data_IF_573937127070
#
_entry.id   IF_573937127070
#
_cell.length_a   1.000
_cell.length_b   1.000
_cell.length_c   1.000
_cell.angle_alpha   90.00
_cell.angle_beta   90.00
_cell.angle_gamma   90.00
#
_symmetry.space_group_name_H-M   'P 1'
#
loop_
_entity.id
_entity.type
_entity.pdbx_description
1 polymer ?
#
# COMPACT_ATOMS: atom_id res chain seq x y z
N UNK A 1 -0.05 -6.93 -38.53
CA UNK A 1 0.81 -8.30 -37.75
C UNK A 1 1.42 -7.91 -36.54
N UNK A 2 1.14 -8.06 -35.75
CA UNK A 2 1.43 -7.19 -33.98
C UNK A 2 2.59 -8.40 -33.76
N UNK A 3 3.47 -7.57 -33.31
CA UNK A 3 5.10 -7.55 -33.40
C UNK A 3 4.96 -8.18 -31.67
N UNK A 4 4.97 -9.14 -31.62
CA UNK A 4 5.09 -9.65 -30.14
C UNK A 4 5.88 -8.81 -29.29
N UNK A 5 6.23 -8.55 -28.07
CA UNK A 5 6.59 -8.04 -27.06
C UNK A 5 8.14 -8.71 -27.16
N UNK A 6 8.88 -8.56 -27.52
CA UNK A 6 10.57 -9.05 -27.32
C UNK A 6 10.80 -9.49 -25.90
N UNK A 7 10.61 -9.21 -24.83
CA UNK A 7 10.30 -9.60 -23.39
C UNK A 7 9.67 -10.74 -23.31
N UNK A 8 8.54 -10.91 -23.93
CA UNK A 8 7.60 -11.99 -23.87
C UNK A 8 8.18 -12.53 -24.58
N UNK A 9 8.50 -13.04 -26.05
CA UNK A 9 8.65 -13.93 -26.16
C UNK A 9 10.44 -14.46 -25.66
N UNK A 10 11.17 -13.84 -25.14
CA UNK A 10 12.54 -13.72 -23.85
C UNK A 10 11.97 -14.81 -23.01
N UNK A 11 10.86 -13.97 -22.52
CA UNK A 11 10.08 -14.86 -21.30
C UNK A 11 10.08 -16.39 -21.34
N UNK A 12 9.20 -16.55 -22.84
CA UNK A 12 8.42 -17.70 -22.93
C UNK A 12 9.93 -18.58 -23.46
N UNK A 13 10.25 -18.43 -24.16
CA UNK A 13 12.38 -19.14 -24.40
C UNK A 13 12.76 -19.52 -23.45
N UNK A 14 12.97 -18.56 -22.12
CA UNK A 14 13.53 -18.77 -21.04
C UNK A 14 12.30 -20.12 -20.57
N UNK A 15 11.45 -20.03 -20.37
CA UNK A 15 10.99 -20.66 -19.59
C UNK A 15 10.54 -21.91 -19.95
N UNK A 16 10.62 -22.17 -21.38
CA UNK A 16 10.65 -23.39 -22.28
C UNK A 16 11.97 -24.08 -22.09
N UNK A 17 13.14 -23.86 -22.13
CA UNK A 17 14.43 -24.40 -22.08
C UNK A 17 14.62 -24.72 -20.73
N UNK A 18 14.28 -23.79 -19.62
CA UNK A 18 14.37 -24.29 -18.12
C UNK A 18 13.68 -25.52 -17.77
N UNK A 19 12.08 -25.62 -18.68
CA UNK A 19 11.53 -26.93 -18.69
C UNK A 19 11.91 -28.21 -19.08
N UNK A 20 12.46 -27.95 -20.09
CA UNK A 20 13.11 -28.88 -20.94
C UNK A 20 15.03 -29.27 -20.07
N UNK A 21 15.21 -28.56 -19.47
CA UNK A 21 16.14 -28.95 -18.77
C UNK A 21 16.57 -29.14 -17.45
N UNK A 22 15.33 -28.61 -16.78
CA UNK A 22 15.06 -29.49 -15.76
C UNK A 22 14.26 -30.97 -15.71
N UNK A 23 13.96 -31.47 -17.29
CA UNK A 23 13.56 -32.95 -17.63
C UNK A 23 14.81 -33.62 -17.59
N UNK A 24 15.87 -33.01 -18.52
CA UNK A 24 16.73 -33.83 -18.84
C UNK A 24 17.73 -34.07 -17.91
N UNK A 25 17.73 -32.90 -16.74
CA UNK A 25 18.97 -33.06 -15.87
C UNK A 25 18.54 -34.40 -14.82
N UNK A 26 19.64 -35.41 -14.29
CA UNK A 26 20.11 -36.35 -13.46
C UNK A 26 20.09 -36.09 -12.31
N UNK A 27 20.95 -34.54 -11.84
CA UNK A 27 21.52 -34.32 -10.95
C UNK A 27 20.11 -33.27 -10.34
N UNK A 28 19.41 -33.88 -8.90
CA UNK A 28 18.83 -33.68 -8.37
C UNK A 28 18.48 -32.69 -7.70
N UNK A 29 20.07 -31.72 -7.49
CA UNK A 29 20.04 -30.58 -6.78
C UNK A 29 20.08 -29.48 -7.75
N UNK A 30 20.74 -29.52 -8.72
CA UNK A 30 20.90 -28.72 -10.12
C UNK A 30 19.29 -28.93 -10.64
N UNK A 31 18.35 -30.15 -10.52
CA UNK A 31 17.02 -29.69 -10.71
C UNK A 31 16.17 -28.79 -9.84
N UNK A 32 16.39 -29.28 -9.46
CA UNK A 32 15.68 -27.86 -7.72
C UNK A 32 15.97 -26.70 -7.80
N UNK A 33 17.10 -26.62 -7.97
CA UNK A 33 18.01 -25.21 -8.51
C UNK A 33 17.05 -24.44 -10.08
N UNK A 34 17.03 -25.05 -10.87
CA UNK A 34 16.50 -24.51 -11.90
C UNK A 34 14.82 -24.43 -11.47
N UNK A 35 14.00 -25.29 -11.30
CA UNK A 35 12.97 -25.31 -11.34
C UNK A 35 12.61 -23.98 -9.99
N UNK A 36 13.41 -23.56 -9.11
CA UNK A 36 13.02 -22.35 -8.44
C UNK A 36 13.30 -21.25 -9.42
N UNK A 37 14.48 -21.42 -10.04
CA UNK A 37 14.46 -20.13 -10.82
C UNK A 37 13.62 -18.91 -11.51
N UNK A 38 12.80 -19.73 -12.03
CA UNK A 38 11.47 -19.00 -12.58
C UNK A 38 10.93 -17.89 -11.63
N UNK A 39 10.69 -18.65 -10.21
CA UNK A 39 10.40 -18.02 -9.13
C UNK A 39 11.21 -17.19 -8.45
N UNK A 40 12.15 -17.39 -8.56
CA UNK A 40 13.30 -16.45 -8.17
C UNK A 40 13.53 -15.24 -8.67
N UNK A 41 13.24 -15.46 -10.46
CA UNK A 41 13.40 -14.33 -11.01
C UNK A 41 11.78 -13.82 -10.84
N UNK A 42 11.31 -14.30 -10.54
CA UNK A 42 9.55 -13.34 -10.81
C UNK A 42 9.87 -12.53 -9.39
N UNK A 43 10.49 -12.76 -8.29
CA UNK A 43 10.62 -12.41 -6.77
C UNK A 43 11.64 -11.39 -6.49
N UNK A 44 12.28 -11.59 -7.41
CA UNK A 44 13.96 -10.34 -7.67
C UNK A 44 13.07 -8.81 -8.54
N UNK A 45 12.28 -9.34 -9.24
CA UNK A 45 11.31 -8.15 -10.12
C UNK A 45 10.30 -7.81 -9.52
N UNK A 46 9.66 -8.34 -8.96
CA UNK A 46 8.16 -7.93 -8.42
C UNK A 46 7.89 -8.22 -7.05
N UNK A 47 8.72 -8.62 -6.21
CA UNK A 47 8.75 -8.93 -4.77
C UNK A 47 9.27 -6.97 -4.23
N UNK A 48 8.32 -6.97 -3.17
CA UNK A 48 8.45 -5.42 -2.97
C UNK A 48 9.23 -5.46 -1.79
N UNK A 49 10.59 -4.26 -2.48
CA UNK A 49 11.49 -4.16 -1.06
C UNK A 49 10.98 -3.70 -0.57
N UNK A 50 11.47 -3.78 1.27
CA UNK A 50 11.34 -3.17 1.89
C UNK A 50 11.74 -2.54 2.51
N UNK A 51 11.85 -1.13 2.78
CA UNK A 51 12.86 -0.82 3.71
C UNK A 51 12.69 -0.86 5.36
N UNK A 52 13.68 -2.32 5.51
CA UNK A 52 13.69 -3.20 6.97
C UNK A 52 13.93 -1.69 7.92
N UNK A 53 14.39 -0.65 8.04
CA UNK A 53 14.83 0.23 9.21
C UNK A 53 13.29 1.04 9.67
N UNK A 54 12.67 0.84 8.93
CA UNK A 54 11.27 1.68 9.28
C UNK A 54 10.51 0.66 10.06
N UNK A 55 10.43 -0.51 10.04
CA UNK A 55 10.32 -1.65 10.98
C UNK A 55 10.36 -1.94 12.14
N UNK A 56 12.18 -1.77 12.37
CA UNK A 56 12.53 -2.25 13.35
C UNK A 56 12.88 -1.90 15.08
N UNK A 57 12.58 -0.46 15.18
CA UNK A 57 12.64 0.23 15.94
C UNK A 57 11.00 0.87 16.20
N UNK A 58 10.84 1.14 17.43
CA UNK A 58 9.85 2.42 17.87
C UNK A 58 10.02 2.91 17.66
N UNK A 59 10.63 3.76 17.70
CA UNK A 59 11.38 5.29 17.89
C UNK A 59 11.89 5.69 16.48
N UNK A 60 11.37 4.94 15.49
CA UNK A 60 11.16 5.42 13.75
C UNK A 60 10.41 6.85 13.76
N UNK A 61 10.91 7.89 13.21
CA UNK A 61 10.09 9.00 12.88
C UNK A 61 9.55 8.76 11.58
N UNK A 62 8.07 8.90 11.01
CA UNK A 62 7.40 8.47 9.84
C UNK A 62 6.82 10.21 9.23
N UNK A 63 6.53 10.50 8.13
CA UNK A 63 5.78 11.16 7.54
C UNK A 63 4.57 11.14 8.07
N UNK A 64 3.94 12.10 8.11
CA UNK A 64 2.30 12.19 8.91
C UNK A 64 1.80 12.26 7.23
N UNK A 65 0.15 11.91 7.56
CA UNK A 65 -0.56 11.74 6.49
C UNK A 65 -0.74 13.51 6.25
N UNK A 66 -0.90 13.62 4.84
CA UNK A 66 -1.77 14.84 4.19
C UNK A 66 -0.15 15.83 4.41
N UNK A 67 0.61 15.52 4.69
CA UNK A 67 2.04 16.91 4.66
C UNK A 67 2.67 17.01 3.66
N UNK A 68 2.74 18.23 2.92
CA UNK A 68 3.27 18.15 1.76
C UNK A 68 4.11 17.76 1.26
N UNK A 69 4.50 17.44 0.21
CA UNK A 69 5.85 16.77 0.18
C UNK A 69 6.57 18.15 -0.80
N UNK A 70 8.19 18.56 -0.62
CA UNK A 70 8.57 19.45 -0.20
C UNK A 70 9.09 19.94 -1.97
N UNK A 71 9.30 19.14 -2.77
CA UNK A 71 9.98 18.82 -4.09
C UNK A 71 8.97 18.69 -5.45
N UNK A 72 7.32 18.21 -4.83
CA UNK A 72 6.87 17.76 -5.74
C UNK A 72 5.64 19.06 -5.53
N UNK A 73 5.28 19.38 -4.40
CA UNK A 73 4.24 19.91 -3.73
C UNK A 73 2.60 19.47 -3.99
N UNK A 74 2.70 17.89 -3.71
CA UNK A 74 2.22 17.10 -3.61
C UNK A 74 1.68 16.84 -2.33
N UNK A 75 -0.12 16.71 -1.77
CA UNK A 75 -0.59 16.20 -0.77
C UNK A 75 -0.07 14.73 -0.64
N UNK A 76 0.45 14.05 0.68
CA UNK A 76 0.33 12.83 0.72
C UNK A 76 -1.08 12.49 1.34
N UNK A 77 -1.73 12.22 0.59
CA UNK A 77 -3.09 11.43 0.69
C UNK A 77 -3.18 9.85 0.98
N UNK A 78 -3.84 9.13 1.75
CA UNK A 78 -4.66 7.85 1.84
C UNK A 78 -4.67 7.32 0.34
N UNK A 79 -4.12 5.69 0.39
CA UNK A 79 -4.83 4.81 -0.62
C UNK A 79 -5.64 4.17 -0.15
N UNK A 80 -6.90 4.14 -0.99
CA UNK A 80 -7.80 3.45 -0.64
C UNK A 80 -7.33 1.69 -1.07
N UNK A 81 -7.27 0.83 0.19
CA UNK A 81 -7.22 -0.57 -0.20
C UNK A 81 -8.17 -1.42 -1.33
N UNK A 82 -8.98 -0.92 -1.27
CA UNK A 82 -10.00 -1.97 -2.10
C UNK A 82 -9.88 -1.72 -3.63
N UNK A 83 -9.28 -0.29 -4.01
CA UNK A 83 -8.97 -0.02 -4.97
C UNK A 83 -7.40 0.61 -5.36
N UNK A 84 -6.33 -0.42 -5.23
CA UNK A 84 -5.21 0.00 -5.24
C UNK A 84 -4.40 0.48 -6.05
N UNK A 85 -4.99 -0.07 -7.65
CA UNK A 85 -4.62 0.27 -8.78
C UNK A 85 -5.17 1.18 -9.61
N UNK A 86 -6.06 1.82 -8.71
CA UNK A 86 -6.74 2.84 -9.61
C UNK A 86 -6.03 4.26 -9.17
N UNK A 87 -5.26 4.10 -8.56
CA UNK A 87 -4.21 5.15 -7.71
C UNK A 87 -3.46 5.80 -8.95
N UNK A 88 -3.44 7.30 -9.10
CA UNK A 88 -2.10 7.62 -10.19
C UNK A 88 -1.64 8.64 -8.90
N UNK A 89 -0.36 8.42 -8.41
CA UNK A 89 0.43 9.08 -8.21
C UNK A 89 0.78 10.87 -8.94
N UNK A 90 0.09 10.90 -10.51
CA UNK A 90 0.78 11.83 -10.72
C UNK A 90 -1.11 12.89 -10.95
N UNK A 91 -2.12 12.35 -10.58
CA UNK A 91 -2.75 13.18 -10.71
C UNK A 91 -3.82 13.46 -9.01
N UNK A 92 -2.38 12.92 -8.30
CA UNK A 92 -2.53 13.36 -6.81
C UNK A 92 -2.66 14.84 -6.80
N UNK A 93 -3.46 15.93 -5.82
CA UNK A 93 -3.47 17.25 -5.78
C UNK A 93 -2.32 17.75 -5.48
N UNK A 94 -1.54 19.10 -5.65
CA UNK A 94 -0.71 20.17 -5.12
C UNK A 94 -1.20 21.08 -4.32
N UNK A 95 -0.52 21.88 -3.37
CA UNK A 95 -0.48 22.58 -2.57
C UNK A 95 -1.09 23.78 -3.34
N UNK A 96 -0.45 24.15 -4.33
CA UNK A 96 -1.05 25.05 -5.34
C UNK A 96 -2.24 24.73 -5.89
N UNK A 97 -2.19 23.83 -6.63
CA UNK A 97 -3.63 23.77 -7.04
C UNK A 97 -5.00 23.84 -6.04
N UNK A 98 -4.72 23.31 -5.00
CA UNK A 98 -5.73 23.60 -3.74
C UNK A 98 -6.10 24.71 -3.69
N UNK A 99 -5.12 25.42 -3.40
CA UNK A 99 -5.21 27.13 -3.14
C UNK A 99 -6.10 28.20 -3.91
N UNK A 100 -5.67 27.42 -5.70
CA UNK A 100 -6.07 28.11 -6.36
C UNK A 100 -7.40 27.92 -6.64
N UNK A 101 -8.16 26.02 -6.18
CA UNK A 101 -9.01 25.97 -6.24
C UNK A 101 -9.79 26.37 -5.42
N UNK A 102 -9.54 26.65 -4.02
CA UNK A 102 -9.99 27.58 -2.58
C UNK A 102 -9.88 29.14 -3.35
N UNK A 103 -9.37 29.82 -3.77
CA UNK A 103 -9.56 31.03 -4.54
C UNK A 103 -10.62 31.73 -5.29
N UNK A 104 -11.08 29.96 -6.41
CA UNK A 104 -11.98 30.58 -7.25
C UNK A 104 -13.66 29.38 -6.51
N UNK A 105 -13.35 29.22 -5.39
CA UNK A 105 -14.57 28.72 -4.72
C UNK A 105 -15.15 30.59 -4.14
N UNK A 106 -16.37 30.13 -4.49
CA UNK A 106 -17.22 30.64 -3.55
C UNK A 106 -17.52 30.77 -2.05
N UNK A 107 -17.60 31.80 -1.28
CA UNK A 107 -17.52 32.22 0.27
C UNK A 107 -18.62 30.74 1.03
N UNK A 108 -19.14 30.89 0.10
CA UNK A 108 -20.25 29.66 0.85
C UNK A 108 -20.29 28.87 2.51
N UNK A 109 -18.90 28.09 2.25
CA UNK A 109 -18.89 27.31 3.48
C UNK A 109 -17.77 27.20 4.55
N UNK A 110 -17.90 28.45 5.65
CA UNK A 110 -17.12 28.72 6.36
C UNK A 110 -16.73 28.04 7.43
N UNK A 111 -15.52 26.85 7.15
CA UNK A 111 -15.21 26.12 7.96
C UNK A 111 -15.14 24.61 7.71
N UNK A 112 -15.79 24.33 6.13
CA UNK A 112 -15.14 23.24 5.48
C UNK A 112 -15.33 23.60 3.79
N UNK A 113 -13.93 23.97 3.97
CA UNK A 113 -14.00 25.03 2.67
C UNK A 113 -12.88 23.71 1.67
N UNK A 114 -12.27 23.23 2.07
CA UNK A 114 -11.73 21.71 1.98
C UNK A 114 -12.67 20.66 1.28
N UNK A 115 -13.86 20.88 1.16
CA UNK A 115 -14.75 19.75 0.63
C UNK A 115 -14.78 20.08 -0.64
N UNK A 116 -14.76 21.55 -1.33
CA UNK A 116 -15.23 22.59 -2.25
C UNK A 116 -13.53 21.90 -3.45
N UNK A 117 -12.77 21.30 -3.11
CA UNK A 117 -11.73 21.42 -3.40
C UNK A 117 -11.17 19.47 -3.62
N UNK A 118 -10.28 19.32 -4.24
CA UNK A 118 -9.53 17.93 -5.25
C UNK A 118 -9.19 16.75 -4.00
N UNK A 119 -9.02 17.63 -2.64
CA UNK A 119 -8.71 17.06 -1.46
C UNK A 119 -9.52 16.36 -0.63
N UNK A 120 -10.99 16.66 -1.35
CA UNK A 120 -12.14 16.25 -0.38
C UNK A 120 -12.39 14.60 -0.23
N UNK A 121 -12.10 13.78 -1.28
CA UNK A 121 -11.91 12.04 -1.15
C UNK A 121 -11.09 11.26 -0.47
N UNK A 122 -9.49 11.87 -0.57
CA UNK A 122 -9.06 11.49 0.62
C UNK A 122 -9.02 12.01 2.14
N UNK A 123 -9.61 13.02 2.42
CA UNK A 123 -9.95 13.03 3.55
C UNK A 123 -11.43 12.05 4.04
N UNK A 124 -11.98 12.05 3.18
CA UNK A 124 -13.35 10.95 2.96
C UNK A 124 -12.73 9.65 3.50
N UNK A 125 -12.36 9.37 3.05
CA UNK A 125 -11.25 7.97 2.91
C UNK A 125 -10.24 7.66 4.21
N UNK A 126 -10.02 8.80 4.47
CA UNK A 126 -9.18 8.75 5.75
C UNK A 126 -9.88 8.66 6.88
N UNK A 127 -11.04 9.64 6.61
CA UNK A 127 -12.53 9.66 8.43
C UNK A 127 -12.66 8.51 8.19
N UNK A 128 -13.52 7.42 6.88
CA UNK A 128 -13.46 6.08 6.68
C UNK A 128 -12.60 5.16 7.73
N UNK A 129 -11.23 5.23 7.89
CA UNK A 129 -10.61 4.28 8.23
C UNK A 129 -10.38 4.70 9.53
N UNK A 130 -10.62 6.19 10.02
CA UNK A 130 -10.57 6.55 11.72
C UNK A 130 -12.06 6.23 12.47
N UNK A 131 -13.13 5.97 11.43
CA UNK A 131 -14.17 5.78 12.09
C UNK A 131 -14.44 3.99 12.25
N UNK A 132 -13.23 3.32 11.26
CA UNK A 132 -13.49 1.52 11.47
C UNK A 132 -12.71 1.22 12.41
N UNK A 133 -11.59 2.22 12.66
CA UNK A 133 -10.67 1.51 13.53
C UNK A 133 -11.22 2.20 15.22
N UNK A 134 -11.79 3.20 15.55
CA UNK A 134 -12.53 3.63 16.64
C UNK A 134 -13.29 2.29 17.02
N UNK A 135 -14.29 2.13 16.16
CA UNK A 135 -15.10 0.45 16.53
C UNK A 135 -14.57 -0.26 17.22
N UNK A 136 -13.48 -0.80 16.25
CA UNK A 136 -12.44 -2.05 16.31
C UNK A 136 -12.40 -1.74 17.58
N UNK A 137 -11.16 -0.81 18.10
CA UNK A 137 -10.73 -0.10 19.40
C UNK A 137 -11.81 -0.21 20.67
N UNK A 138 -13.12 -0.03 20.56
CA UNK A 138 -14.09 0.34 21.52
C UNK A 138 -14.43 -1.53 21.80
N UNK A 139 -14.72 -2.44 20.50
CA UNK A 139 -14.75 -3.81 20.92
C UNK A 139 -13.86 -4.48 21.60
N UNK A 140 -12.37 -4.54 21.45
CA UNK A 140 -11.49 -4.58 22.29
C UNK A 140 -11.21 -4.32 23.36
N UNK A 141 -11.62 -2.76 23.97
CA UNK A 141 -11.47 -2.56 24.69
C UNK A 141 -13.07 -3.61 25.83
N UNK A 142 -14.09 -3.59 25.31
CA UNK A 142 -14.77 -4.20 25.81
C UNK A 142 -14.65 -5.82 26.36
N UNK A 143 -14.48 -6.46 25.23
CA UNK A 143 -13.60 -7.64 25.72
C UNK A 143 -13.06 -7.77 26.34
N UNK A 144 -11.71 -7.12 26.61
CA UNK A 144 -11.04 -7.12 27.52
C UNK A 144 -11.33 -6.58 28.77
N UNK A 145 -11.96 -5.55 28.85
CA UNK A 145 -12.90 -5.14 30.35
C UNK A 145 -14.01 -7.05 31.05
N UNK A 146 -14.38 -7.59 29.79
CA UNK A 146 -15.18 -8.54 30.19
C UNK A 146 -14.50 -10.02 30.30
N UNK A 147 -13.36 -9.99 29.62
CA UNK A 147 -12.87 -11.01 30.21
C UNK A 147 -11.69 -10.90 31.41
N UNK A 148 -11.31 -9.30 31.49
CA UNK A 148 -10.56 -9.33 33.01
C UNK A 148 -11.68 -9.47 34.20
N UNK A 149 -13.25 -9.41 33.93
CA UNK A 149 -14.24 -9.53 35.25
C UNK A 149 -14.50 -10.84 35.28
N UNK A 150 -14.44 -11.74 34.09
CA UNK A 150 -14.39 -13.19 34.17
C UNK A 150 -13.43 -13.97 34.83
N UNK A 151 -12.15 -13.27 35.25
CA UNK A 151 -11.51 -14.32 35.69
C UNK A 151 -11.92 -14.22 37.38
N UNK A 152 -11.45 -15.19 37.81
CA UNK A 152 -11.95 -15.43 39.42
C UNK A 152 -11.05 -14.56 40.18
N UNK A 153 -11.47 -13.53 41.11
CA UNK A 153 -10.47 -12.74 42.00
C UNK A 153 -9.73 -13.79 42.80
N UNK A 154 -8.66 -13.79 43.05
CA UNK A 154 -7.81 -14.52 44.42
C UNK A 154 -8.58 -14.55 45.41
N UNK A 155 -8.76 -15.56 45.55
CA UNK A 155 -9.50 -15.08 47.11
C UNK A 155 -8.03 -15.82 47.93
N UNK A 156 -7.82 -14.66 48.82
CA UNK A 156 -6.86 -15.14 49.44
C UNK A 156 -7.01 -15.84 50.60
#
# INVERSE_FOLDING_TARGET
MDQTDVNISRWEELVTEVDKQVSSSKDKKHKAALSRSKVEILFAYTYPRLDVEVSKKMNHLLKAPFCIHPKTGKVCVPIDPEKPFEFDPDSVPTVKHLVDELNSGSDALKGEEWRITSLSGAVDDFMSFLEGLAISNRETLVAKTRGAAAQPSLAW
#
